data_IF_516695766012
#
_entry.id   IF_516695766012
#
_cell.length_a   1.000
_cell.length_b   1.000
_cell.length_c   1.000
_cell.angle_alpha   90.00
_cell.angle_beta   90.00
_cell.angle_gamma   90.00
#
_symmetry.space_group_name_H-M   'P 1'
#
loop_
_entity.id
_entity.type
_entity.pdbx_description
1 polymer ?
#
# COMPACT_ATOMS: atom_id res chain seq x y z
N UNK A 1 -65.42 -16.81 -19.60
CA UNK A 1 -65.77 -18.22 -20.98
C UNK A 1 -65.79 -17.95 -21.89
N UNK A 2 -64.98 -17.75 -23.16
CA UNK A 2 -64.15 -19.45 -23.19
C UNK A 2 -62.79 -18.99 -23.68
N UNK A 3 -62.06 -20.18 -23.79
CA UNK A 3 -61.65 -21.65 -23.74
C UNK A 3 -60.76 -21.77 -23.58
N UNK A 4 -59.74 -22.85 -23.04
CA UNK A 4 -58.87 -23.38 -23.47
C UNK A 4 -57.86 -23.39 -24.80
N UNK A 5 -56.39 -23.82 -24.47
CA UNK A 5 -55.85 -24.23 -24.26
C UNK A 5 -54.55 -25.22 -24.86
N UNK A 6 -53.17 -25.04 -25.06
CA UNK A 6 -52.71 -26.22 -25.05
C UNK A 6 -51.23 -26.33 -24.51
N UNK A 7 -51.29 -27.38 -23.47
CA UNK A 7 -50.00 -27.20 -22.33
C UNK A 7 -49.07 -27.66 -23.26
N UNK A 8 -48.00 -27.48 -23.31
CA UNK A 8 -46.93 -29.02 -23.41
C UNK A 8 -45.99 -28.47 -22.43
N UNK A 9 -45.76 -29.39 -21.80
CA UNK A 9 -44.65 -29.23 -20.50
C UNK A 9 -42.94 -28.83 -20.77
N UNK A 10 -42.29 -28.96 -19.95
CA UNK A 10 -40.78 -28.72 -19.55
C UNK A 10 -39.97 -30.20 -19.84
N UNK A 11 -39.00 -30.47 -20.89
CA UNK A 11 -38.06 -30.85 -21.10
C UNK A 11 -37.11 -30.13 -20.91
N UNK A 12 -36.17 -29.93 -19.91
CA UNK A 12 -35.06 -30.95 -19.25
C UNK A 12 -34.18 -31.14 -20.61
N UNK A 13 -33.24 -30.21 -20.45
CA UNK A 13 -31.59 -30.39 -19.71
C UNK A 13 -30.71 -30.40 -20.75
N UNK A 14 -29.68 -29.85 -20.63
CA UNK A 14 -28.23 -29.89 -21.75
C UNK A 14 -28.42 -28.28 -22.04
N UNK A 15 -27.93 -27.38 -21.50
CA UNK A 15 -26.44 -26.85 -20.49
C UNK A 15 -25.38 -27.92 -21.55
N UNK A 16 -24.89 -27.22 -22.43
CA UNK A 16 -23.29 -26.64 -22.61
C UNK A 16 -22.76 -25.89 -24.10
N UNK A 17 -23.09 -24.59 -23.88
CA UNK A 17 -22.13 -23.80 -24.45
C UNK A 17 -22.11 -22.59 -24.27
N UNK A 18 -21.94 -22.26 -22.82
CA UNK A 18 -21.16 -20.92 -22.64
C UNK A 18 -20.25 -21.30 -22.64
N UNK A 19 -19.28 -21.05 -23.69
CA UNK A 19 -18.23 -20.59 -24.19
C UNK A 19 -18.18 -19.03 -23.22
N UNK A 20 -18.07 -19.61 -22.01
CA UNK A 20 -17.80 -18.65 -21.10
C UNK A 20 -16.05 -17.95 -21.53
N UNK A 21 -15.90 -16.99 -22.35
CA UNK A 21 -14.59 -16.32 -22.61
C UNK A 21 -14.89 -15.11 -21.00
N UNK A 22 -14.29 -15.53 -20.20
CA UNK A 22 -13.42 -14.97 -19.40
C UNK A 22 -11.83 -14.76 -19.82
N UNK A 23 -12.13 -13.56 -20.73
CA UNK A 23 -11.05 -12.92 -20.69
C UNK A 23 -10.99 -11.86 -19.49
N UNK A 24 -9.67 -12.50 -18.80
CA UNK A 24 -9.17 -12.15 -16.77
C UNK A 24 -8.15 -11.26 -17.37
N UNK A 25 -8.44 -9.99 -18.36
CA UNK A 25 -7.16 -9.03 -18.19
C UNK A 25 -7.50 -8.07 -18.02
N UNK A 26 -8.82 -7.84 -17.54
CA UNK A 26 -8.41 -6.30 -15.81
C UNK A 26 -7.49 -6.49 -15.59
N UNK A 27 -5.86 -5.80 -16.15
CA UNK A 27 -4.86 -5.57 -15.96
C UNK A 27 -5.02 -4.77 -14.27
N UNK A 28 -4.89 -5.90 -13.26
CA UNK A 28 -4.61 -4.96 -11.61
C UNK A 28 -3.33 -5.20 -11.83
N UNK A 29 -3.38 -3.67 -12.46
CA UNK A 29 -2.05 -2.86 -11.75
C UNK A 29 -2.46 -3.75 -9.99
N UNK A 30 -1.64 -4.72 -9.52
CA UNK A 30 -2.32 -4.56 -8.26
C UNK A 30 -1.08 -3.43 -7.57
N UNK A 31 -2.03 -2.31 -7.34
CA UNK A 31 -1.49 -0.81 -6.55
C UNK A 31 -0.83 -2.00 -5.65
N UNK A 32 0.72 -2.03 -5.49
CA UNK A 32 1.09 -2.11 -4.26
C UNK A 32 0.46 -1.67 -3.02
N UNK A 33 -0.43 -2.39 -2.57
CA UNK A 33 -0.95 -1.58 -1.07
C UNK A 33 0.47 -1.71 0.02
N UNK A 34 1.12 -0.96 -0.49
CA UNK A 34 2.57 -0.57 0.66
C UNK A 34 1.96 0.27 1.72
N UNK A 35 0.96 -0.67 2.40
CA UNK A 35 0.39 -0.25 4.16
C UNK A 35 1.61 -0.56 4.60
N UNK A 36 2.68 -0.38 4.61
CA UNK A 36 4.10 -0.42 5.45
C UNK A 36 3.71 0.42 6.92
N UNK A 37 4.11 -0.61 8.05
CA UNK A 37 3.94 -0.04 9.06
C UNK A 37 4.79 1.29 8.99
N UNK A 38 3.73 2.16 9.98
CA UNK A 38 4.59 3.67 9.31
C UNK A 38 5.17 4.19 11.02
N UNK A 39 6.84 4.73 9.84
CA UNK A 39 7.57 5.22 10.67
C UNK A 39 8.94 4.81 10.23
N UNK A 40 9.11 3.54 10.69
CA UNK A 40 10.52 2.52 10.44
C UNK A 40 10.70 2.77 9.61
N UNK A 41 9.81 1.83 8.63
CA UNK A 41 10.20 1.74 7.38
C UNK A 41 10.12 2.76 6.32
N UNK A 42 9.83 3.68 6.62
CA UNK A 42 10.01 5.15 5.89
C UNK A 42 11.12 5.41 5.96
N UNK A 43 11.76 5.52 7.46
CA UNK A 43 13.42 6.39 7.30
C UNK A 43 14.25 5.55 6.50
N UNK A 44 13.96 4.32 6.79
CA UNK A 44 15.06 3.38 6.02
C UNK A 44 15.14 3.64 4.19
N UNK A 45 13.31 3.60 3.77
CA UNK A 45 13.18 3.58 2.26
C UNK A 45 13.95 5.35 1.74
N UNK A 46 13.66 6.57 2.87
CA UNK A 46 14.40 7.75 2.74
C UNK A 46 15.91 7.63 2.77
N UNK A 47 16.65 7.00 3.69
CA UNK A 47 18.27 7.13 3.56
C UNK A 47 18.51 6.00 2.00
N UNK A 48 17.86 4.87 1.63
CA UNK A 48 18.19 4.59 0.76
C UNK A 48 18.23 5.26 -0.61
N UNK A 49 16.83 5.87 -0.09
CA UNK A 49 16.58 7.10 -1.70
C UNK A 49 17.74 8.44 -1.55
N UNK A 50 18.08 8.38 0.06
CA UNK A 50 19.14 9.42 -0.06
C UNK A 50 20.75 8.76 -0.77
N UNK A 51 20.81 7.55 -0.59
CA UNK A 51 22.41 7.19 -1.38
C UNK A 51 22.67 7.09 -2.58
N UNK A 52 21.21 6.69 -3.25
CA UNK A 52 20.93 6.71 -4.54
C UNK A 52 21.29 8.00 -5.34
N UNK A 53 20.63 8.86 -4.44
CA UNK A 53 20.61 10.52 -5.05
C UNK A 53 22.31 10.89 -4.70
N UNK A 54 23.08 10.54 -3.85
CA UNK A 54 24.00 11.07 -3.46
C UNK A 54 25.04 10.85 -4.96
N UNK A 55 25.38 9.11 -5.08
CA UNK A 55 25.58 8.61 -6.44
C UNK A 55 25.51 9.29 -7.94
N UNK A 56 23.75 9.87 -8.32
CA UNK A 56 23.22 10.44 -9.01
C UNK A 56 24.19 12.24 -9.35
N UNK A 57 24.16 12.75 -8.20
CA UNK A 57 24.99 13.97 -7.84
C UNK A 57 26.59 14.16 -8.56
N UNK A 58 27.16 12.87 -8.12
CA UNK A 58 29.03 12.56 -8.53
C UNK A 58 28.66 12.73 -10.19
N UNK A 59 27.66 12.60 -10.65
CA UNK A 59 27.25 12.21 -12.36
C UNK A 59 26.47 13.85 -12.57
N UNK A 60 25.35 14.30 -12.29
CA UNK A 60 25.00 15.28 -12.84
C UNK A 60 24.67 16.45 -11.35
N UNK A 61 25.33 17.13 -10.91
CA UNK A 61 25.08 18.36 -9.96
C UNK A 61 23.17 19.07 -10.23
N UNK A 62 22.30 18.50 -11.40
CA UNK A 62 20.71 18.54 -11.18
C UNK A 62 20.21 18.29 -9.88
N UNK A 63 20.34 17.08 -9.39
CA UNK A 63 20.14 16.02 -8.38
C UNK A 63 20.05 16.86 -7.18
N UNK A 64 20.84 17.82 -6.58
CA UNK A 64 21.70 18.80 -5.04
C UNK A 64 20.38 19.22 -4.83
N UNK A 65 19.26 19.82 -5.06
CA UNK A 65 17.99 20.47 -4.96
C UNK A 65 16.74 19.22 -4.30
N UNK A 66 17.14 17.92 -4.33
CA UNK A 66 16.60 16.91 -4.39
C UNK A 66 17.28 16.03 -2.90
N UNK A 67 18.17 15.76 -3.04
CA UNK A 67 19.16 15.53 -2.35
C UNK A 67 19.22 16.35 -0.89
N UNK A 68 19.16 17.72 -0.58
CA UNK A 68 19.04 18.67 0.49
C UNK A 68 17.39 18.29 1.13
N UNK A 69 16.44 17.85 -0.05
CA UNK A 69 15.02 17.76 0.36
C UNK A 69 14.89 16.52 1.11
N UNK A 70 15.37 15.43 0.54
CA UNK A 70 15.83 14.49 1.46
C UNK A 70 16.47 14.22 2.67
N UNK A 71 17.63 14.68 2.75
CA UNK A 71 17.51 15.34 4.15
C UNK A 71 16.98 15.65 5.02
N UNK A 72 16.68 16.86 4.84
CA UNK A 72 15.16 17.23 6.00
C UNK A 72 14.42 16.53 6.18
N UNK A 73 13.47 15.54 5.21
CA UNK A 73 12.52 14.31 5.10
C UNK A 73 13.27 13.32 6.20
N UNK A 74 14.17 13.15 6.22
CA UNK A 74 15.14 12.31 7.28
C UNK A 74 14.90 12.90 8.49
N UNK A 75 15.48 14.16 9.19
CA UNK A 75 15.73 14.58 9.87
C UNK A 75 14.65 14.89 11.01
N UNK A 76 13.53 14.86 9.92
CA UNK A 76 11.92 15.18 10.66
C UNK A 76 11.22 13.82 10.68
N UNK A 77 11.26 12.59 10.37
CA UNK A 77 11.00 11.04 10.26
C UNK A 77 11.80 10.90 12.35
N UNK A 78 13.88 11.26 11.93
CA UNK A 78 14.09 11.17 12.82
C UNK A 78 13.69 11.41 14.47
N UNK A 79 13.29 12.68 13.79
CA UNK A 79 12.60 13.31 15.68
C UNK A 79 11.41 12.66 15.82
N UNK A 80 10.54 12.82 14.83
CA UNK A 80 9.26 12.08 15.21
C UNK A 80 9.62 10.69 15.99
N UNK A 81 10.39 9.77 15.21
CA UNK A 81 10.77 8.49 15.56
C UNK A 81 11.33 8.44 17.03
N UNK A 82 12.29 9.35 17.41
CA UNK A 82 12.82 9.56 18.64
C UNK A 82 11.48 10.06 19.68
N UNK A 83 11.13 10.82 19.41
CA UNK A 83 10.01 11.50 20.19
C UNK A 83 8.90 10.83 20.58
N UNK A 84 8.50 9.67 20.06
CA UNK A 84 7.60 8.44 19.78
C UNK A 84 8.24 7.38 20.97
N UNK A 85 9.52 7.23 20.46
CA UNK A 85 9.90 6.53 21.55
C UNK A 85 10.17 6.59 22.86
N UNK A 86 10.55 7.85 23.23
CA UNK A 86 10.63 8.73 23.96
C UNK A 86 9.41 9.31 25.10
N UNK A 87 8.12 9.50 24.29
CA UNK A 87 7.04 9.35 24.72
C UNK A 87 6.37 8.31 25.73
N UNK A 88 6.67 6.78 24.70
CA UNK A 88 6.80 5.55 24.70
C UNK A 88 7.21 4.94 26.72
N UNK A 89 8.58 6.09 26.46
CA UNK A 89 9.18 5.38 27.70
C UNK A 89 8.69 6.42 29.11
N UNK A 90 8.81 7.45 28.78
CA UNK A 90 7.56 8.22 30.03
C UNK A 90 6.45 7.50 30.59
N UNK A 91 5.31 7.10 29.03
CA UNK A 91 4.33 6.59 30.00
C UNK A 91 4.24 4.96 30.68
N UNK A 92 5.81 4.41 29.75
CA UNK A 92 5.68 3.17 30.75
C UNK A 92 6.32 3.28 32.56
N UNK A 93 7.37 4.64 32.97
CA UNK A 93 7.80 5.09 33.89
C UNK A 93 6.67 5.20 34.82
N UNK A 94 6.04 6.05 34.51
CA UNK A 94 4.93 6.43 35.07
C UNK A 94 3.49 5.51 35.48
N UNK A 95 3.52 4.52 34.31
CA UNK A 95 2.43 3.09 34.99
C UNK A 95 3.33 2.52 35.91
N UNK A 96 4.73 2.18 36.06
CA UNK A 96 5.49 1.92 36.82
C UNK A 96 5.77 2.24 38.33
N UNK A 97 5.65 3.61 38.62
CA UNK A 97 5.17 4.21 39.66
C UNK A 97 4.09 4.58 40.72
N UNK A 98 2.92 3.89 39.79
CA UNK A 98 1.63 3.86 40.31
C UNK A 98 1.56 2.47 41.25
N UNK A 99 2.54 1.36 41.34
CA UNK A 99 2.07 -0.01 41.44
C UNK A 99 3.07 0.17 42.78
#
# INVERSE_FOLDING_TARGET
MPQEGIGVGPMAQGQEEQTRLHGTEGRQYRRPSSCSPAGQDELARLEDALMIVARLIDTDPVYVPIFERLEREIEREKEKTSNSAVNRARLLLAQNEIG
#
